data_IF_964858878938
#
_entry.id   IF_964858878938
#
_cell.length_a   1.000
_cell.length_b   1.000
_cell.length_c   1.000
_cell.angle_alpha   90.00
_cell.angle_beta   90.00
_cell.angle_gamma   90.00
#
_symmetry.space_group_name_H-M   'P 1'
#
loop_
_entity.id
_entity.type
_entity.pdbx_description
1 polymer ?
#
# COMPACT_ATOMS: atom_id res chain seq x y z
N UNK A 1 -1.96 -1.07 -22.97
CA UNK A 1 -1.30 -1.82 -22.56
C UNK A 1 -2.04 -2.40 -21.24
N UNK A 2 -2.02 -3.51 -20.96
CA UNK A 2 -2.48 -4.12 -19.36
C UNK A 2 -1.25 -4.39 -18.81
N UNK A 3 -1.36 -3.54 -17.45
CA UNK A 3 0.02 -4.33 -16.09
C UNK A 3 -0.93 -4.19 -15.13
N UNK A 4 0.00 -4.86 -14.22
CA UNK A 4 -0.44 -4.87 -12.92
C UNK A 4 0.53 -4.77 -11.74
N UNK A 5 0.44 -3.77 -10.76
CA UNK A 5 1.42 -4.14 -9.84
C UNK A 5 0.83 -4.77 -8.55
N UNK A 6 1.62 -6.01 -8.01
CA UNK A 6 1.38 -6.80 -6.82
C UNK A 6 2.08 -6.52 -5.83
N UNK A 7 1.44 -6.72 -4.80
CA UNK A 7 2.31 -6.48 -3.68
C UNK A 7 2.10 -8.25 -2.69
N UNK A 8 2.84 -8.21 -1.72
CA UNK A 8 2.61 -9.43 -0.65
C UNK A 8 1.25 -9.72 0.15
N UNK A 9 0.54 -8.71 0.52
CA UNK A 9 -0.89 -9.00 1.09
C UNK A 9 -1.16 -9.32 1.91
N UNK A 10 -1.94 -10.57 2.31
CA UNK A 10 -1.72 -11.69 3.08
C UNK A 10 -1.50 -12.84 2.81
N UNK A 11 -1.34 -12.75 1.16
CA UNK A 11 -1.08 -14.43 0.73
C UNK A 11 0.68 -14.75 0.80
N UNK A 12 1.58 -13.63 0.71
CA UNK A 12 2.89 -14.21 1.08
C UNK A 12 3.44 -13.39 2.08
N UNK A 13 2.42 -12.64 2.74
CA UNK A 13 3.20 -11.21 3.92
C UNK A 13 2.36 -11.71 5.31
N UNK A 14 2.30 -10.95 6.29
CA UNK A 14 2.31 -11.18 7.54
C UNK A 14 0.75 -12.07 7.88
N UNK A 15 -0.03 -12.80 8.42
CA UNK A 15 -0.78 -12.93 8.79
C UNK A 15 -1.24 -13.22 10.82
N UNK A 16 -1.33 -12.37 11.35
CA UNK A 16 -1.14 -12.40 12.95
C UNK A 16 0.19 -12.76 12.91
N UNK A 17 0.72 -13.96 13.61
CA UNK A 17 2.12 -13.97 13.80
C UNK A 17 3.18 -15.21 12.41
N UNK A 18 2.07 -15.62 11.82
CA UNK A 18 2.86 -16.05 10.62
C UNK A 18 3.51 -15.26 9.48
N UNK A 19 4.05 -15.68 8.58
CA UNK A 19 4.45 -15.13 7.26
C UNK A 19 4.62 -16.14 6.32
N UNK A 20 4.00 -15.65 5.23
CA UNK A 20 4.06 -16.84 4.11
C UNK A 20 2.83 -17.79 4.44
N UNK A 21 1.42 -17.93 5.29
CA UNK A 21 0.68 -18.43 5.70
C UNK A 21 0.03 -19.49 4.56
N UNK A 22 -0.36 -18.42 3.20
CA UNK A 22 -0.99 -19.20 2.20
C UNK A 22 -0.08 -19.29 0.83
N UNK A 23 1.24 -18.60 1.14
CA UNK A 23 2.29 -18.83 -0.06
C UNK A 23 3.30 -17.92 -0.15
N UNK A 24 4.31 -18.57 -0.43
CA UNK A 24 5.47 -17.73 -0.83
C UNK A 24 5.90 -16.64 -1.42
N UNK A 25 5.28 -16.51 -2.77
CA UNK A 25 4.70 -15.03 -3.40
C UNK A 25 3.73 -15.20 -4.37
N UNK A 26 3.39 -14.00 -4.41
CA UNK A 26 1.69 -13.42 -4.94
C UNK A 26 1.97 -13.79 -6.11
N UNK A 27 0.59 -14.43 -6.75
CA UNK A 27 0.29 -14.56 -8.15
C UNK A 27 -0.48 -14.17 -8.79
N UNK A 28 -0.55 -13.72 -10.22
CA UNK A 28 -1.54 -12.42 -10.65
C UNK A 28 -1.74 -13.61 -12.37
N UNK A 29 -3.40 -13.42 -12.04
CA UNK A 29 -4.32 -13.69 -13.00
C UNK A 29 -4.90 -12.88 -14.06
N UNK A 30 -5.26 -12.46 -14.79
CA UNK A 30 -6.32 -11.94 -15.79
C UNK A 30 -6.71 -11.92 -16.57
N UNK A 31 -7.99 -11.31 -17.08
CA UNK A 31 -8.24 -11.42 -18.59
C UNK A 31 -9.45 -10.67 -18.82
N UNK A 32 -9.11 -9.92 -20.00
CA UNK A 32 -9.29 -8.33 -20.81
C UNK A 32 -10.01 -9.25 -21.84
N UNK A 33 -11.95 -8.95 -21.89
CA UNK A 33 -12.80 -9.20 -22.97
C UNK A 33 -13.17 -7.67 -23.80
N UNK A 34 -12.81 -7.94 -24.72
CA UNK A 34 -13.51 -6.30 -25.37
C UNK A 34 -13.93 -6.93 -26.91
N UNK A 35 -15.32 -5.96 -26.81
CA UNK A 35 -16.50 -6.45 -27.71
C UNK A 35 -16.37 -4.87 -28.87
N UNK A 36 -16.27 -5.31 -29.89
CA UNK A 36 -16.03 -4.36 -31.03
C UNK A 36 -17.45 -4.09 -31.28
N UNK A 37 -17.42 -3.03 -31.83
CA UNK A 37 -18.68 -2.38 -32.47
C UNK A 37 -19.44 -3.46 -33.75
N UNK A 38 -18.25 -4.20 -34.87
CA UNK A 38 -18.41 -5.07 -35.40
C UNK A 38 -19.03 -6.18 -34.58
N UNK A 39 -19.53 -6.54 -33.16
CA UNK A 39 -19.64 -7.65 -32.20
C UNK A 39 -18.59 -8.70 -32.73
N UNK A 40 -17.52 -8.85 -32.94
CA UNK A 40 -15.97 -9.46 -32.87
C UNK A 40 -15.60 -9.24 -31.39
N UNK A 41 -15.03 -9.97 -30.70
CA UNK A 41 -15.19 -10.10 -29.28
C UNK A 41 -13.27 -10.69 -29.11
N UNK A 42 -12.82 -9.65 -28.97
CA UNK A 42 -11.09 -9.71 -28.62
C UNK A 42 -11.21 -10.15 -27.23
N UNK A 43 -9.64 -10.91 -26.73
CA UNK A 43 -9.22 -11.82 -25.45
C UNK A 43 -7.98 -11.82 -25.51
N UNK A 44 -7.87 -10.41 -23.95
CA UNK A 44 -6.30 -10.32 -23.53
C UNK A 44 -6.02 -11.32 -22.54
N UNK A 45 -5.24 -11.99 -22.03
CA UNK A 45 -5.11 -12.87 -21.05
C UNK A 45 -3.64 -12.75 -20.55
N UNK A 46 -3.21 -13.28 -19.16
CA UNK A 46 -2.02 -13.25 -18.58
C UNK A 46 -1.45 -14.79 -19.34
N UNK A 47 -0.20 -14.74 -19.75
CA UNK A 47 0.25 -15.40 -20.40
C UNK A 47 1.83 -15.56 -20.27
N UNK A 48 2.94 -16.87 -20.83
CA UNK A 48 3.97 -16.38 -21.00
C UNK A 48 4.94 -15.49 -21.68
N UNK A 49 4.17 -14.95 -22.25
CA UNK A 49 4.55 -13.21 -23.04
C UNK A 49 4.56 -12.33 -22.26
N UNK A 50 3.92 -12.40 -21.17
CA UNK A 50 4.05 -11.04 -19.77
C UNK A 50 5.36 -11.54 -19.41
N UNK A 51 5.63 -9.59 -19.24
CA UNK A 51 7.07 -9.72 -18.39
C UNK A 51 6.90 -8.75 -17.36
N UNK A 52 8.12 -8.91 -16.06
CA UNK A 52 8.17 -8.64 -14.71
C UNK A 52 9.02 -7.74 -14.83
N UNK A 53 9.07 -6.62 -13.81
CA UNK A 53 10.05 -5.64 -12.82
C UNK A 53 10.06 -5.67 -11.73
N UNK A 54 10.92 -5.37 -10.97
CA UNK A 54 10.98 -4.90 -9.70
C UNK A 54 10.70 -3.65 -9.85
N UNK A 55 9.98 -2.73 -9.01
CA UNK A 55 9.87 -0.66 -8.98
C UNK A 55 9.76 -0.38 -7.95
N UNK A 56 9.12 0.84 -7.87
CA UNK A 56 9.38 1.64 -6.78
C UNK A 56 8.91 0.90 -5.25
N UNK A 57 7.54 -0.28 -5.27
CA UNK A 57 7.45 -0.81 -4.13
C UNK A 57 8.06 -1.94 -3.77
N UNK A 58 8.89 -1.90 -2.69
CA UNK A 58 9.80 -2.70 -1.78
C UNK A 58 8.90 -3.65 -1.15
N UNK A 59 7.77 -3.13 -0.42
CA UNK A 59 7.23 -4.10 0.64
C UNK A 59 5.96 -3.65 0.24
N UNK A 60 4.69 -4.61 0.22
CA UNK A 60 3.20 -4.42 1.02
C UNK A 60 2.72 -5.07 1.50
N UNK A 61 2.61 -5.44 2.76
CA UNK A 61 2.13 -6.11 3.79
C UNK A 61 0.94 -5.27 4.40
N UNK A 62 -0.25 -6.07 4.94
CA UNK A 62 -1.09 -4.93 5.76
C UNK A 62 -1.19 -5.16 7.22
N UNK A 63 -0.32 -5.76 7.55
CA UNK A 63 0.41 -5.54 9.00
C UNK A 63 1.84 -5.10 9.17
N UNK A 64 2.61 -4.87 8.38
CA UNK A 64 3.71 -4.64 8.59
C UNK A 64 3.83 -3.48 7.47
N UNK A 65 3.16 -2.51 6.91
CA UNK A 65 2.81 -1.65 6.29
C UNK A 65 3.19 -1.44 4.46
N UNK A 66 3.31 -0.26 3.97
CA UNK A 66 3.67 -0.41 2.74
C UNK A 66 5.56 0.63 2.70
N UNK A 67 6.33 -0.34 2.10
CA UNK A 67 7.50 0.47 1.58
C UNK A 67 7.62 1.27 0.37
N UNK A 68 8.09 2.24 -0.25
CA UNK A 68 8.31 2.64 -1.84
C UNK A 68 8.95 3.67 -1.48
N UNK A 69 10.41 3.20 -2.68
CA UNK A 69 11.52 3.96 -3.00
C UNK A 69 10.94 4.89 -4.46
N UNK A 70 10.76 5.97 -4.52
CA UNK A 70 10.22 7.10 -5.69
C UNK A 70 11.31 7.08 -6.37
N UNK A 71 12.53 6.86 -6.21
CA UNK A 71 13.79 6.74 -6.90
C UNK A 71 13.62 5.66 -7.91
N UNK A 72 13.04 4.29 -7.49
CA UNK A 72 13.03 3.35 -8.37
C UNK A 72 11.75 3.20 -9.40
N UNK A 73 11.01 4.61 -9.09
CA UNK A 73 9.77 4.55 -10.49
C UNK A 73 10.19 4.55 -11.63
N UNK A 74 9.23 3.38 -12.39
CA UNK A 74 9.42 3.05 -13.93
C UNK A 74 8.77 3.98 -14.89
N UNK A 75 9.34 4.85 -15.53
CA UNK A 75 8.79 6.03 -16.16
C UNK A 75 7.86 5.21 -17.04
N UNK A 76 6.65 5.52 -16.85
CA UNK A 76 5.27 5.45 -18.76
C UNK A 76 5.35 3.59 -18.84
N UNK A 77 5.94 3.14 -18.04
CA UNK A 77 5.50 1.58 -17.89
C UNK A 77 4.38 1.36 -18.51
N UNK A 78 3.54 2.17 -18.07
CA UNK A 78 1.84 1.79 -18.03
C UNK A 78 1.15 2.26 -19.64
N UNK A 79 1.97 3.06 -20.28
CA UNK A 79 1.88 3.84 -21.31
C UNK A 79 1.62 3.19 -22.39
N UNK A 80 1.24 3.54 -23.59
CA UNK A 80 1.35 2.50 -25.16
C UNK A 80 2.87 3.05 -25.50
N UNK A 81 3.20 1.77 -25.81
CA UNK A 81 4.67 1.86 -26.65
C UNK A 81 5.69 1.85 -25.63
N UNK A 82 5.25 1.59 -24.80
CA UNK A 82 6.60 1.24 -23.45
C UNK A 82 7.28 0.12 -23.89
N UNK A 83 8.73 -0.29 -23.95
CA UNK A 83 9.40 -1.44 -24.35
C UNK A 83 9.62 -1.81 -22.92
N UNK A 84 9.30 -2.59 -22.80
CA UNK A 84 9.75 -3.73 -21.69
C UNK A 84 11.49 -4.56 -22.14
N UNK A 85 12.42 -4.21 -22.80
CA UNK A 85 13.21 -4.52 -23.07
C UNK A 85 13.87 -5.64 -21.68
N UNK A 86 14.47 -4.94 -20.97
CA UNK A 86 14.71 -5.19 -19.60
C UNK A 86 14.27 -5.78 -18.82
N UNK A 87 12.64 -6.22 -18.83
CA UNK A 87 11.55 -6.78 -17.95
C UNK A 87 12.00 -8.27 -18.03
N UNK A 88 12.24 -8.95 -16.93
CA UNK A 88 11.97 -10.78 -17.22
C UNK A 88 10.96 -11.05 -17.71
N UNK A 89 11.47 -12.12 -18.13
CA UNK A 89 10.38 -12.98 -18.40
C UNK A 89 9.08 -13.56 -17.11
N UNK A 90 8.09 -14.07 -17.32
CA UNK A 90 7.18 -14.39 -16.06
C UNK A 90 7.12 -15.81 -16.08
N UNK A 91 6.79 -16.46 -14.70
CA UNK A 91 6.98 -17.94 -14.68
C UNK A 91 5.44 -17.85 -14.54
N UNK A 92 5.35 -18.98 -15.55
CA UNK A 92 3.98 -19.87 -15.27
C UNK A 92 3.36 -20.66 -14.69
N UNK A 93 2.26 -20.90 -13.99
CA UNK A 93 1.47 -22.24 -13.50
C UNK A 93 0.10 -22.96 -13.90
N UNK A 94 -0.10 -24.05 -13.72
CA UNK A 94 -0.92 -24.56 -14.10
C UNK A 94 -2.27 -23.48 -13.49
N UNK A 95 -3.52 -22.94 -13.90
CA UNK A 95 -4.43 -22.71 -13.08
C UNK A 95 -4.97 -23.51 -12.05
N UNK A 96 -4.83 -23.56 -10.79
CA UNK A 96 -5.56 -24.49 -9.85
C UNK A 96 -7.07 -24.50 -10.18
N UNK A 97 -7.03 -26.16 -9.98
CA UNK A 97 -8.10 -26.98 -9.46
C UNK A 97 -9.50 -26.00 -8.41
N UNK A 98 -9.69 -24.42 -9.36
CA UNK A 98 -10.85 -23.56 -7.83
C UNK A 98 -11.73 -23.11 -9.02
N UNK A 99 -12.87 -22.40 -8.40
CA UNK A 99 -13.68 -21.79 -9.12
C UNK A 99 -13.36 -20.40 -8.75
N UNK A 100 -13.12 -19.24 -9.91
CA UNK A 100 -12.93 -17.98 -10.28
C UNK A 100 -14.42 -17.65 -10.40
N UNK A 101 -14.42 -17.07 -8.85
CA UNK A 101 -15.92 -16.46 -8.41
C UNK A 101 -15.50 -14.33 -8.55
N UNK A 102 -17.17 -14.18 -8.66
CA UNK A 102 -16.93 -12.52 -8.14
C UNK A 102 -16.77 -12.27 -6.72
N UNK A 103 -16.41 -11.53 -6.57
CA UNK A 103 -15.91 -10.92 -4.81
C UNK A 103 -17.57 -10.44 -4.79
N UNK A 104 -17.67 -11.34 -3.88
CA UNK A 104 -19.53 -10.78 -3.25
C UNK A 104 -19.20 -9.32 -2.25
N UNK A 105 -17.75 -9.30 -1.41
CA UNK A 105 -17.67 -8.08 -0.93
C UNK A 105 -17.92 -6.59 -2.04
N UNK A 106 -18.37 -5.16 -1.10
CA UNK A 106 -18.18 -4.16 -1.43
C UNK A 106 -16.75 -3.66 -1.72
N UNK A 107 -16.73 -2.79 -3.08
CA UNK A 107 -14.89 -2.75 -3.30
C UNK A 107 -14.43 -1.62 -2.29
N UNK A 108 -13.34 -2.03 -2.00
CA UNK A 108 -13.25 -0.34 -0.98
C UNK A 108 -12.48 0.58 -1.36
N UNK A 109 -12.89 1.98 -1.49
CA UNK A 109 -13.14 3.10 -1.93
C UNK A 109 -12.84 4.16 -0.77
N UNK A 110 -12.18 4.94 -0.91
CA UNK A 110 -11.87 5.87 -0.92
C UNK A 110 -13.27 7.14 -0.72
N UNK A 111 -13.55 7.36 0.82
CA UNK A 111 -15.14 7.29 0.98
C UNK A 111 -14.76 9.34 0.97
N UNK A 112 -13.69 9.93 1.90
CA UNK A 112 -13.50 11.31 2.31
C UNK A 112 -11.97 11.56 2.06
N UNK A 113 -11.60 12.92 2.58
CA UNK A 113 -9.96 13.01 2.55
C UNK A 113 -10.43 13.55 3.72
N UNK A 114 -9.99 13.78 5.33
CA UNK A 114 -9.86 14.23 6.39
C UNK A 114 -8.40 14.86 6.70
N UNK A 115 -8.56 16.15 7.22
CA UNK A 115 -7.32 16.82 7.54
C UNK A 115 -7.12 16.62 9.36
N UNK A 116 -5.49 16.88 9.88
CA UNK A 116 -4.98 16.69 11.05
C UNK A 116 -5.76 18.21 11.64
N UNK A 117 -6.70 17.95 12.88
CA UNK A 117 -7.01 18.96 13.65
C UNK A 117 -6.29 19.65 14.05
N UNK A 118 -5.46 18.42 15.11
CA UNK A 118 -3.73 19.23 15.81
C UNK A 118 -2.41 18.31 15.41
N UNK A 119 -1.68 19.35 15.14
CA UNK A 119 -0.37 18.70 15.04
C UNK A 119 0.92 19.33 16.63
N UNK A 120 1.50 17.95 16.88
CA UNK A 120 2.14 18.14 17.90
C UNK A 120 3.32 17.53 17.22
N UNK A 121 4.61 17.86 18.39
CA UNK A 121 5.90 17.61 18.26
C UNK A 121 6.54 17.07 19.52
N UNK A 122 5.98 15.91 19.74
CA UNK A 122 6.81 14.88 21.32
C UNK A 122 7.98 14.87 21.34
N UNK A 123 9.21 15.03 20.19
CA UNK A 123 10.39 14.67 20.29
C UNK A 123 10.95 15.14 18.84
N UNK A 124 12.23 15.67 19.30
CA UNK A 124 12.95 16.47 17.81
C UNK A 124 12.93 15.28 16.55
N UNK A 125 12.17 15.64 15.20
CA UNK A 125 12.23 15.01 14.13
C UNK A 125 10.89 13.98 14.11
N UNK A 126 10.36 14.08 15.22
CA UNK A 126 8.67 13.64 15.68
C UNK A 126 7.68 14.10 15.44
N UNK A 127 6.42 13.93 14.68
CA UNK A 127 5.25 15.15 14.88
C UNK A 127 4.25 13.78 14.87
N UNK A 128 3.32 14.37 15.16
CA UNK A 128 2.36 13.41 15.62
C UNK A 128 0.69 14.36 15.05
N UNK A 129 0.38 13.68 14.38
CA UNK A 129 -0.67 14.32 13.47
C UNK A 129 -2.46 13.55 14.20
N UNK A 130 -3.36 14.50 14.80
CA UNK A 130 -4.31 13.77 15.46
C UNK A 130 -5.12 14.31 14.28
N UNK A 131 -6.32 13.65 13.80
CA UNK A 131 -7.32 14.04 13.04
C UNK A 131 -8.72 13.91 13.86
N UNK A 132 -9.42 14.25 14.90
CA UNK A 132 -10.36 14.20 15.67
C UNK A 132 -10.88 13.31 15.89
N UNK A 133 -10.91 12.30 15.01
CA UNK A 133 -11.42 10.54 15.24
C UNK A 133 -11.07 9.61 14.79
N UNK A 134 -11.33 8.21 15.56
CA UNK A 134 -11.27 7.31 14.99
C UNK A 134 -11.73 6.88 13.46
N UNK A 135 -10.58 6.27 13.24
CA UNK A 135 -10.94 5.90 11.48
C UNK A 135 -9.93 4.86 10.65
N UNK A 136 -10.56 3.80 10.34
CA UNK A 136 -9.11 3.17 9.17
C UNK A 136 -9.25 3.92 8.04
N UNK A 137 -7.88 4.03 7.20
CA UNK A 137 -7.35 4.67 6.07
C UNK A 137 -6.06 4.57 5.70
N UNK A 138 -5.69 5.63 5.30
CA UNK A 138 -4.41 5.74 4.58
C UNK A 138 -4.15 7.16 3.98
N UNK A 139 -2.79 7.52 4.51
CA UNK A 139 -2.57 8.94 4.66
C UNK A 139 -1.74 9.61 3.16
N UNK A 140 -2.37 10.85 2.57
CA UNK A 140 -2.20 10.71 1.45
C UNK A 140 -0.91 12.03 1.89
N UNK A 141 0.52 11.58 2.15
CA UNK A 141 1.41 12.79 2.14
C UNK A 141 1.75 13.03 0.44
N UNK A 142 2.42 14.81 1.70
CA UNK A 142 2.53 16.14 0.48
C UNK A 142 4.16 16.05 1.53
N UNK A 143 5.08 15.58 0.52
CA UNK A 143 6.51 16.47 1.07
C UNK A 143 7.40 16.60 -0.08
N UNK A 144 8.20 18.05 0.28
CA UNK A 144 9.55 18.30 -0.49
C UNK A 144 10.64 18.35 0.52
N UNK A 145 11.66 17.41 0.21
CA UNK A 145 12.71 17.16 0.90
C UNK A 145 13.96 16.07 -0.34
N UNK A 146 15.24 16.64 -0.06
CA UNK A 146 16.14 15.99 -0.98
C UNK A 146 16.19 14.49 -1.39
N UNK A 147 16.73 14.21 -2.50
CA UNK A 147 16.23 12.68 -2.78
C UNK A 147 16.98 11.89 -2.04
N UNK A 148 16.19 10.51 -1.78
CA UNK A 148 16.85 9.69 -0.73
C UNK A 148 16.39 9.99 0.88
N UNK A 149 15.48 11.15 0.87
CA UNK A 149 15.23 11.71 2.33
C UNK A 149 13.50 10.09 2.94
N UNK A 150 13.76 9.66 3.79
CA UNK A 150 12.66 8.64 4.33
C UNK A 150 11.71 9.37 5.38
N UNK A 151 10.56 9.66 4.80
CA UNK A 151 9.74 9.64 5.30
C UNK A 151 8.61 8.46 6.02
N UNK A 152 8.58 8.10 7.25
CA UNK A 152 8.01 6.75 7.33
C UNK A 152 7.04 7.52 8.96
N UNK A 153 6.03 6.85 8.34
CA UNK A 153 4.25 7.22 8.51
C UNK A 153 4.03 5.76 9.75
N UNK A 154 4.01 6.33 11.17
CA UNK A 154 3.81 5.20 11.84
C UNK A 154 2.07 5.37 12.52
N UNK A 155 1.29 4.43 12.50
CA UNK A 155 -0.02 4.59 12.86
C UNK A 155 -0.23 3.91 14.33
N UNK A 156 -0.90 4.28 15.66
CA UNK A 156 -1.63 4.23 16.35
C UNK A 156 -2.84 4.76 16.90
N UNK A 157 -3.50 4.03 17.51
CA UNK A 157 -5.19 4.69 18.24
C UNK A 157 -5.49 5.24 19.53
N UNK A 158 -3.39 4.93 20.18
CA UNK A 158 -3.17 5.71 21.62
C UNK A 158 -2.08 6.45 21.57
N UNK A 159 -2.31 7.37 22.35
CA UNK A 159 -0.74 8.23 22.68
C UNK A 159 -0.56 7.37 24.12
N UNK A 160 0.97 6.99 24.54
CA UNK A 160 1.38 7.47 25.81
C UNK A 160 1.41 8.88 26.57
N UNK A 161 1.37 9.20 27.91
CA UNK A 161 1.56 10.39 28.92
C UNK A 161 2.33 11.33 27.99
N UNK A 162 3.33 11.24 27.77
CA UNK A 162 4.25 12.10 27.13
C UNK A 162 3.70 12.24 25.52
N UNK A 163 3.05 11.95 25.35
CA UNK A 163 2.35 12.75 23.76
C UNK A 163 2.85 11.84 22.53
N UNK A 164 3.51 10.52 22.72
CA UNK A 164 4.23 9.71 21.90
C UNK A 164 3.39 8.69 21.46
N UNK A 165 3.17 7.83 20.09
CA UNK A 165 2.40 6.82 20.08
C UNK A 165 2.76 5.90 20.83
N UNK A 166 1.79 5.25 21.07
CA UNK A 166 1.67 3.71 22.41
C UNK A 166 1.51 2.69 21.30
N UNK A 167 2.28 1.57 21.20
CA UNK A 167 2.42 0.73 19.94
C UNK A 167 2.15 -0.83 20.37
N UNK A 168 2.40 -1.00 22.09
CA UNK A 168 2.48 -2.12 22.13
C UNK A 168 1.20 -3.02 22.10
N UNK A 169 -0.37 -2.14 22.06
CA UNK A 169 -1.42 -3.02 21.38
C UNK A 169 -1.38 -3.64 19.99
N UNK A 170 -0.63 -3.10 19.11
CA UNK A 170 -0.64 -3.75 17.91
C UNK A 170 0.13 -4.62 17.70
N UNK A 171 0.74 -5.65 19.00
CA UNK A 171 1.33 -6.88 18.89
C UNK A 171 2.72 -7.19 17.98
N UNK A 172 2.24 -8.36 17.24
CA UNK A 172 2.78 -8.23 15.83
C UNK A 172 2.74 -7.24 14.84
N UNK A 173 1.90 -6.70 14.87
CA UNK A 173 2.22 -5.59 13.35
C UNK A 173 2.91 -3.87 13.91
N UNK A 174 3.25 -3.69 13.02
CA UNK A 174 4.00 -2.68 12.41
C UNK A 174 3.18 -1.41 12.25
N UNK A 175 2.48 -1.70 11.20
CA UNK A 175 1.37 -0.71 11.10
C UNK A 175 2.46 0.82 10.81
N UNK A 176 3.78 0.61 9.46
CA UNK A 176 4.24 1.73 8.98
C UNK A 176 4.45 1.70 7.64
N UNK A 177 4.05 2.94 7.18
CA UNK A 177 4.31 2.79 6.12
C UNK A 177 6.16 3.74 5.90
N UNK A 178 6.32 3.62 4.48
CA UNK A 178 7.67 4.12 4.15
C UNK A 178 7.66 4.71 2.62
N UNK A 179 7.99 6.14 2.37
CA UNK A 179 8.31 6.64 1.50
C UNK A 179 9.63 6.78 1.54
N UNK A 180 10.14 6.92 0.35
CA UNK A 180 11.86 7.21 -0.03
C UNK A 180 11.68 8.33 -0.98
N UNK A 181 12.12 9.55 -0.95
CA UNK A 181 11.60 10.76 -1.83
C UNK A 181 12.75 10.61 -2.56
N UNK A 182 12.11 10.66 -4.07
CA UNK A 182 12.71 11.39 -5.11
C UNK A 182 13.61 12.40 -5.04
N UNK A 183 12.96 13.41 -4.79
CA UNK A 183 13.36 14.65 -4.68
C UNK A 183 13.04 15.70 -5.40
N UNK A 184 14.11 16.81 -6.17
CA UNK A 184 13.12 17.83 -7.04
C UNK A 184 12.05 18.55 -6.74
N UNK A 185 11.25 18.74 -5.96
CA UNK A 185 9.83 19.35 -6.15
C UNK A 185 9.33 18.66 -4.92
N UNK A 186 8.05 19.27 -4.92
CA UNK A 186 6.58 18.64 -4.03
C UNK A 186 6.47 17.29 -5.06
N UNK A 187 6.52 16.06 -3.86
CA UNK A 187 5.94 14.72 -4.22
C UNK A 187 4.68 14.81 -3.28
N UNK A 188 3.72 13.67 -4.06
CA UNK A 188 2.46 13.39 -3.43
C UNK A 188 2.97 12.07 -3.98
N UNK A 189 2.26 11.71 -2.73
CA UNK A 189 2.41 9.92 -2.69
C UNK A 189 0.91 9.14 -1.25
N UNK A 190 0.46 8.37 -1.59
CA UNK A 190 -0.63 7.30 -0.97
C UNK A 190 -0.04 5.76 -0.98
N UNK A 191 -0.07 5.12 -0.18
CA UNK A 191 -0.12 3.83 -0.39
C UNK A 191 -1.38 3.00 -1.02
N UNK A 192 -0.69 2.36 -1.82
CA UNK A 192 -1.41 1.27 -2.32
C UNK A 192 -1.94 -0.14 -2.01
N UNK A 193 -1.50 -0.61 -0.94
CA UNK A 193 -1.51 -1.79 -0.62
C UNK A 193 -1.89 -1.68 0.80
N UNK A 194 -2.22 -0.97 1.59
CA UNK A 194 -2.16 -1.14 3.14
C UNK A 194 -3.35 -0.07 3.70
N UNK A 195 -3.70 0.19 4.50
CA UNK A 195 -4.91 1.22 5.39
C UNK A 195 -4.44 0.25 6.90
N UNK A 196 -4.25 1.60 7.67
CA UNK A 196 -4.60 1.75 9.42
C UNK A 196 -5.14 1.76 9.88
N UNK A 197 -5.83 0.61 11.27
CA UNK A 197 -6.84 1.73 12.25
C UNK A 197 -5.95 3.18 12.67
N UNK A 198 -6.53 4.26 13.11
CA UNK A 198 -5.58 5.31 13.85
C UNK A 198 -6.89 6.23 14.35
N UNK A 199 -5.97 6.74 15.50
CA UNK A 199 -7.03 7.54 16.02
C UNK A 199 -5.79 8.28 17.70
N UNK A 200 -4.85 9.36 17.27
CA UNK A 200 -4.22 9.86 18.36
C UNK A 200 -4.64 10.97 18.95
N UNK A 201 -5.71 10.19 19.63
CA UNK A 201 -6.57 11.10 21.14
C UNK A 201 -5.53 11.15 21.97
N UNK A 202 -5.33 12.42 22.50
CA UNK A 202 -4.42 12.49 24.17
C UNK A 202 -5.72 12.14 25.10
N UNK A 203 -5.25 10.89 25.49
CA UNK A 203 -6.38 10.75 27.39
C UNK A 203 -6.55 11.59 27.65
N UNK A 204 -7.62 12.82 27.17
CA UNK A 204 -8.33 13.78 28.14
C UNK A 204 -9.19 13.14 28.98
N UNK A 205 -8.23 12.63 30.73
CA UNK A 205 -9.21 12.51 31.93
C UNK A 205 -9.95 11.19 31.93
N UNK A 206 -8.69 10.26 32.34
CA UNK A 206 -9.44 9.37 33.47
C UNK A 206 -10.80 9.87 34.11
N UNK A 207 -11.81 9.47 33.44
CA UNK A 207 -13.30 9.20 33.78
C UNK A 207 -13.14 8.58 35.17
N UNK A 208 -13.42 9.38 36.67
CA UNK A 208 -13.34 9.48 37.95
C UNK A 208 -14.92 8.41 37.37
N UNK A 209 -14.82 6.88 37.67
CA UNK A 209 -15.28 5.92 38.31
C UNK A 209 -15.55 5.45 39.76
#
# INVERSE_FOLDING_TARGET
>A
VLGAIIAEGWYAGHVAFMHHHYGESPKFIAQLEVELEDGHRQVVATDDQWRQSYGALLYGDLLAGEWYDARLELANWDQPGFAARDWLPVATEALPETNLCWSPAPPVKRQREIKAVELTQPRPSQYVFDLGQNLVGHVKLRVKAPAGTRVRLQFAEMLNPDGTLYLTNLRSARAIDTYVCRGGGLEVWEPRFTFHGFFPRKNSESANL
#
